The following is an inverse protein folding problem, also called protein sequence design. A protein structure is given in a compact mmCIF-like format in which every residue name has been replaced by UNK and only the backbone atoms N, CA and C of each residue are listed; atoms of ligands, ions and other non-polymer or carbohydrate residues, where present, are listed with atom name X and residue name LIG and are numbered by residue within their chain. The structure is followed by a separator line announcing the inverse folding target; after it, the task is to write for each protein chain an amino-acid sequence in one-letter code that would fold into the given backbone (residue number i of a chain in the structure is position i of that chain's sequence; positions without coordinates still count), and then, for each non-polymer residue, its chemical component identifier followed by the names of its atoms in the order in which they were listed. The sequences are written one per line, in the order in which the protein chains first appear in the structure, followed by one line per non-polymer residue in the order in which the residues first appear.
data_IF_326876781072
#
_entry.id   IF_326876781072
#
_cell.length_a   1.000
_cell.length_b   1.000
_cell.length_c   1.000
_cell.angle_alpha   90.00
_cell.angle_beta   90.00
_cell.angle_gamma   90.00
#
_symmetry.space_group_name_H-M   'P 1'
#
loop_
_entity.id
_entity.type
_entity.pdbx_description
1 polymer ?
#
# COMPACT_ATOMS: atom_id res chain seq x y z
N UNK A 1 7.36 17.30 9.01
CA UNK A 1 5.97 18.20 9.46
C UNK A 1 4.59 18.30 9.80
N UNK A 2 3.97 18.07 10.81
CA UNK A 2 2.56 18.28 10.37
C UNK A 2 1.30 19.92 10.88
N UNK A 3 0.55 19.91 10.79
CA UNK A 3 0.13 21.44 11.47
C UNK A 3 -1.83 20.23 11.47
N UNK A 4 -2.03 20.29 12.96
CA UNK A 4 -3.24 19.49 13.03
C UNK A 4 -4.38 20.38 12.94
N UNK A 5 -4.51 21.56 13.20
CA UNK A 5 -5.18 22.83 13.06
C UNK A 5 -5.63 22.63 12.06
N UNK A 6 -4.78 22.91 11.24
CA UNK A 6 -5.09 23.02 9.53
C UNK A 6 -5.00 21.60 8.67
N UNK A 7 -5.07 20.76 9.01
CA UNK A 7 -4.76 19.45 8.71
C UNK A 7 -3.90 19.06 7.65
N UNK A 8 -2.44 19.37 7.66
CA UNK A 8 -1.50 19.85 6.79
C UNK A 8 -0.59 18.53 7.58
N UNK A 9 0.00 17.37 6.58
CA UNK A 9 1.37 17.14 6.74
C UNK A 9 2.24 16.92 5.77
N UNK A 10 3.73 17.39 5.87
CA UNK A 10 4.54 17.24 5.03
C UNK A 10 5.15 16.36 5.28
N UNK A 11 5.19 15.39 3.70
CA UNK A 11 6.00 14.50 4.12
C UNK A 11 6.98 14.79 2.95
N UNK A 12 7.95 13.17 3.00
CA UNK A 12 9.13 12.88 2.28
C UNK A 12 8.75 12.93 0.81
N UNK A 13 9.24 13.24 -0.37
CA UNK A 13 9.22 12.38 -1.49
C UNK A 13 10.17 11.82 -1.87
N UNK A 14 9.02 10.35 -1.86
CA UNK A 14 9.36 9.47 -2.48
C UNK A 14 9.67 8.91 -4.37
N UNK A 15 10.90 8.99 -4.60
CA UNK A 15 11.00 8.73 -6.26
C UNK A 15 10.61 7.56 -6.58
N UNK A 16 9.82 7.38 -7.41
CA UNK A 16 9.90 5.98 -8.16
C UNK A 16 8.14 5.75 -8.72
N UNK A 17 8.23 4.46 -9.25
CA UNK A 17 6.66 4.53 -9.81
C UNK A 17 5.83 3.72 -8.49
N UNK A 18 4.49 4.07 -9.14
CA UNK A 18 3.28 3.91 -8.17
C UNK A 18 2.79 2.72 -8.79
N UNK A 19 2.43 1.48 -7.36
CA UNK A 19 2.26 0.24 -8.07
C UNK A 19 1.25 -0.02 -8.61
N UNK A 20 0.42 0.83 -9.11
CA UNK A 20 -1.03 0.66 -10.23
C UNK A 20 -0.29 0.73 -11.30
N UNK A 21 0.63 1.93 -11.50
CA UNK A 21 1.51 1.78 -12.79
C UNK A 21 1.86 -0.17 -13.61
N UNK A 22 2.66 -0.31 -12.47
CA UNK A 22 3.23 -1.56 -12.69
C UNK A 22 2.10 -2.46 -13.24
N UNK A 23 0.89 -2.44 -12.58
CA UNK A 23 -0.07 -3.56 -12.28
C UNK A 23 -0.71 -3.02 -13.72
N UNK A 24 -0.52 -1.99 -14.15
CA UNK A 24 -1.57 -1.59 -16.13
C UNK A 24 -0.80 -2.03 -16.62
N UNK A 25 1.00 -1.74 -16.65
CA UNK A 25 1.70 -1.88 -17.13
C UNK A 25 2.40 -3.62 -17.37
N UNK A 26 1.20 -4.66 -16.46
CA UNK A 26 1.64 -5.92 -16.65
C UNK A 26 3.21 -6.45 -16.25
N UNK A 27 3.58 -5.75 -15.35
CA UNK A 27 4.76 -5.87 -14.99
C UNK A 27 4.68 -6.92 -13.58
N UNK A 28 5.85 -7.55 -13.66
CA UNK A 28 5.60 -8.69 -12.96
C UNK A 28 5.98 -7.97 -11.25
N UNK A 29 5.12 -8.18 -9.89
CA UNK A 29 4.92 -7.36 -8.37
C UNK A 29 5.26 -8.70 -7.76
N UNK A 30 5.44 -10.00 -7.87
CA UNK A 30 5.34 -10.98 -7.08
C UNK A 30 6.68 -10.23 -5.56
N UNK A 31 7.57 -9.74 -6.40
CA UNK A 31 8.29 -9.43 -4.94
C UNK A 31 7.60 -8.22 -4.00
N UNK A 32 6.97 -7.40 -4.32
CA UNK A 32 6.23 -6.81 -3.66
C UNK A 32 4.78 -7.12 -3.24
N UNK A 33 4.28 -8.24 -3.74
CA UNK A 33 3.52 -8.67 -2.95
C UNK A 33 4.14 -9.18 -1.64
N UNK A 34 5.24 -10.42 -1.84
CA UNK A 34 6.28 -10.69 -1.01
C UNK A 34 6.20 -9.67 0.23
N UNK A 35 6.73 -8.70 0.19
CA UNK A 35 7.48 -7.38 1.03
C UNK A 35 5.47 -7.22 1.85
N UNK A 36 4.75 -6.98 0.79
CA UNK A 36 3.36 -6.76 1.53
C UNK A 36 3.12 -7.75 2.66
N UNK A 37 2.87 -9.12 2.59
CA UNK A 37 2.87 -10.37 3.10
C UNK A 37 3.76 -10.28 4.42
N UNK A 38 4.97 -9.93 4.43
CA UNK A 38 6.40 -10.23 5.49
C UNK A 38 5.57 -8.80 6.18
N UNK A 39 5.17 -7.70 6.20
CA UNK A 39 4.74 -6.38 6.86
C UNK A 39 3.46 -6.96 7.41
N UNK A 40 2.68 -7.70 6.97
CA UNK A 40 1.18 -8.09 7.67
C UNK A 40 1.23 -8.18 8.92
N UNK A 41 1.92 -9.50 9.41
CA UNK A 41 2.04 -9.69 10.93
C UNK A 41 2.12 -8.40 11.80
N UNK A 42 2.90 -7.78 11.68
CA UNK A 42 3.20 -6.45 12.20
C UNK A 42 2.04 -5.30 12.29
N UNK A 43 1.37 -4.99 11.30
CA UNK A 43 -0.17 -4.64 10.78
C UNK A 43 -0.85 -5.18 11.62
N UNK A 44 -1.69 -6.61 11.28
CA UNK A 44 -2.15 -7.48 12.13
C UNK A 44 -2.45 -7.36 13.97
N UNK A 45 -0.92 -7.50 14.47
CA UNK A 45 -0.70 -7.87 15.41
C UNK A 45 -1.04 -6.25 16.29
N UNK A 46 -0.65 -4.88 15.98
CA UNK A 46 -1.35 -3.73 16.68
C UNK A 46 -2.70 -3.51 16.08
N UNK A 47 -3.55 -4.68 15.68
CA UNK A 47 -4.86 -4.81 15.73
C UNK A 47 -5.49 -3.54 14.51
N UNK A 48 -4.87 -3.56 13.29
CA UNK A 48 -4.78 -2.12 12.12
C UNK A 48 -5.18 -3.02 10.58
N UNK A 49 -5.51 -2.31 10.14
CA UNK A 49 -6.16 -2.33 8.69
C UNK A 49 -5.14 -1.32 7.79
N UNK A 50 -4.95 -0.92 7.26
CA UNK A 50 -4.29 0.48 6.01
C UNK A 50 -5.04 0.24 4.65
N UNK A 51 -4.93 0.64 4.18
CA UNK A 51 -5.97 1.21 2.76
C UNK A 51 -4.90 -0.16 1.45
N UNK A 52 -4.90 -0.96 1.42
CA UNK A 52 -4.12 -1.64 0.04
C UNK A 52 -4.62 -1.35 -0.95
N UNK A 53 -5.47 -0.04 -1.35
CA UNK A 53 -5.32 0.34 -2.92
C UNK A 53 -4.04 0.55 -3.70
N UNK A 54 -3.62 -0.26 -4.72
CA UNK A 54 -2.23 0.34 -5.16
C UNK A 54 -1.46 1.32 -5.21
N UNK A 55 -2.57 2.50 -5.60
CA UNK A 55 -2.25 4.27 -5.88
C UNK A 55 -1.32 4.45 -4.54
N UNK A 56 -1.89 3.98 -3.38
CA UNK A 56 -1.42 4.02 -2.06
C UNK A 56 -0.27 3.69 -2.05
N UNK A 57 0.94 2.68 -2.86
CA UNK A 57 2.04 2.77 -2.48
C UNK A 57 2.99 2.90 -3.63
N UNK A 58 4.15 3.59 -3.41
CA UNK A 58 5.36 4.01 -3.94
C UNK A 58 6.64 2.81 -3.89
N UNK A 59 7.21 1.95 -4.99
CA UNK A 59 8.07 1.31 -4.87
C UNK A 59 9.42 2.54 -4.84
N UNK A 60 10.22 2.26 -4.23
CA UNK A 60 11.48 3.34 -4.08
C UNK A 60 12.69 2.65 -5.06
N UNK A 61 12.91 3.85 -5.88
CA UNK A 61 13.54 3.47 -7.14
C UNK A 61 15.26 3.13 -6.61
N UNK A 62 15.62 3.16 -5.13
CA UNK A 62 17.04 3.08 -4.66
C UNK A 62 17.25 1.94 -3.86
N UNK A 63 15.85 1.67 -3.14
CA UNK A 63 16.52 -0.17 -2.18
C UNK A 63 14.96 -0.80 -3.30
N UNK A 64 14.10 -0.82 -3.77
CA UNK A 64 12.87 -1.59 -4.72
C UNK A 64 11.75 -1.67 -3.21
N UNK A 65 11.89 -1.20 -2.09
CA UNK A 65 10.72 -1.51 -1.16
C UNK A 65 9.82 -0.82 -1.56
N UNK A 66 8.63 -1.37 -1.41
CA UNK A 66 7.14 -0.58 -1.18
C UNK A 66 7.31 0.57 0.04
N UNK A 67 6.24 1.38 0.06
CA UNK A 67 5.86 2.69 0.86
C UNK A 67 4.70 2.74 0.78
N UNK A 68 4.10 2.92 2.18
CA UNK A 68 2.45 3.36 1.93
C UNK A 68 2.91 4.43 2.10
N UNK A 69 2.01 5.48 1.53
CA UNK A 69 1.83 7.14 1.60
C UNK A 69 0.69 7.92 1.92
N UNK A 70 -0.71 6.64 1.71
CA UNK A 70 -2.15 7.08 2.28
C UNK A 70 -2.08 7.57 3.81
N UNK A 71 -1.31 6.74 4.79
CA UNK A 71 -1.43 6.93 6.02
C UNK A 71 -2.98 6.92 7.06
N UNK A 72 -3.31 6.58 6.13
CA UNK A 72 -4.90 6.04 6.78
C UNK A 72 -4.51 4.73 7.42
N UNK A 73 -5.16 4.51 8.70
CA UNK A 73 -5.49 3.40 9.61
C UNK A 73 -6.62 3.14 10.05
N UNK A 74 -7.21 2.00 10.54
CA UNK A 74 -8.59 1.18 10.65
C UNK A 74 -8.43 0.56 11.68
N UNK A 75 -9.29 0.00 12.60
CA UNK A 75 -9.43 -0.99 13.41
C UNK A 75 -9.35 -2.36 12.55
N UNK A 76 -8.64 -3.25 12.95
CA UNK A 76 -8.47 -4.70 12.08
C UNK A 76 -9.81 -5.27 12.01
N UNK A 77 -10.39 -5.78 11.23
CA UNK A 77 -11.25 -6.61 10.38
C UNK A 77 -10.86 -7.05 9.35
N UNK A 78 -11.23 -8.32 9.35
CA UNK A 78 -10.77 -9.34 8.23
C UNK A 78 -11.45 -9.81 6.89
N UNK A 79 -12.43 -8.66 7.22
CA UNK A 79 -13.30 -8.35 5.37
C UNK A 79 -12.15 -7.40 4.57
N UNK A 80 -11.58 -6.59 5.11
CA UNK A 80 -10.60 -5.24 4.77
C UNK A 80 -9.23 -5.61 4.78
N UNK A 81 -8.63 -7.00 5.23
CA UNK A 81 -7.67 -7.69 5.12
C UNK A 81 -7.18 -7.38 3.51
N UNK A 82 -5.35 -7.38 3.46
CA UNK A 82 -5.00 -7.90 2.64
C UNK A 82 -5.07 -8.95 1.49
N UNK A 83 -5.30 -10.24 2.21
CA UNK A 83 -5.64 -11.55 1.79
C UNK A 83 -7.38 -11.50 1.52
N UNK A 84 -8.36 -11.21 1.86
CA UNK A 84 -9.70 -10.79 1.59
C UNK A 84 -10.01 -10.14 0.81
N UNK A 85 -9.73 -8.85 0.56
CA UNK A 85 -9.99 -7.38 0.14
C UNK A 85 -8.51 -6.85 -0.56
N UNK A 86 -7.55 -6.60 -0.50
CA UNK A 86 -6.54 -5.91 -0.93
C UNK A 86 -5.94 -6.54 -2.06
N UNK A 87 -5.70 -8.26 -1.91
CA UNK A 87 -4.59 -8.71 -3.13
C UNK A 87 -5.65 -8.75 -4.48
N UNK A 88 -6.82 -8.56 -4.40
CA UNK A 88 -7.63 -8.21 -5.96
C UNK A 88 -7.42 -7.18 -6.91
N UNK A 89 -7.00 -5.67 -6.34
CA UNK A 89 -6.34 -5.19 -6.48
C UNK A 89 -4.99 -5.03 -7.17
N UNK A 90 -4.12 -5.71 -6.61
CA UNK A 90 -2.83 -6.33 -6.46
C UNK A 90 -2.66 -7.15 -8.00
N UNK A 91 -4.01 -8.16 -8.17
CA UNK A 91 -3.36 -9.07 -9.20
C UNK A 91 -3.97 -8.64 -10.54
N UNK A 92 -4.40 -7.09 -10.59
CA UNK A 92 -4.77 -6.42 -11.64
C UNK A 92 -6.60 -6.68 -12.31
N UNK A 93 -7.00 -7.35 -11.40
CA UNK A 93 -8.64 -7.49 -11.70
C UNK A 93 -9.03 -5.94 -12.11
N UNK A 94 -9.45 -5.98 -13.58
CA UNK A 94 -9.65 -4.93 -14.43
C UNK A 94 -10.56 -3.76 -14.16
N UNK A 95 -11.60 -4.95 -13.38
CA UNK A 95 -13.43 -4.54 -13.31
C UNK A 95 -13.51 -3.52 -11.69
N UNK A 96 -11.93 -3.49 -11.30
CA UNK A 96 -11.27 -2.75 -9.78
C UNK A 96 -10.62 -1.61 -9.94
N UNK A 97 -10.19 -1.72 -11.09
CA UNK A 97 -8.86 -0.61 -11.22
C UNK A 97 -9.14 0.16 -12.16
#
# INVERSE_FOLDING_TARGET
AFDKDKEIIIKEYIEGPVLSDLIKSNKDITIYIKQMKDMLPNIYSAGLNIDYYPTNFIINKNDNLIYYIDYECNLYDAKWDFDNWGIKYWNGDEKLI
#
